data_IF_363333278927
#
_entry.id   IF_363333278927
#
_cell.length_a   1.000
_cell.length_b   1.000
_cell.length_c   1.000
_cell.angle_alpha   90.00
_cell.angle_beta   90.00
_cell.angle_gamma   90.00
#
_symmetry.space_group_name_H-M   'P 1'
#
loop_
_entity.id
_entity.type
_entity.pdbx_description
1 polymer ?
#
# COMPACT_ATOMS: atom_id res chain seq x y z
N UNK A 1 0.80 8.53 -13.85
CA UNK A 1 1.41 8.79 -15.11
C UNK A 1 -0.26 9.45 -16.21
N UNK A 2 -1.31 8.88 -15.99
CA UNK A 2 -2.68 9.10 -16.10
C UNK A 2 -2.77 10.83 -15.85
N UNK A 3 -3.07 10.57 -13.88
CA UNK A 3 -3.52 11.71 -13.28
C UNK A 3 -2.39 13.11 -13.71
N UNK A 4 -0.76 13.02 -13.67
CA UNK A 4 0.25 14.00 -14.40
C UNK A 4 -0.44 14.35 -15.59
N UNK A 5 -0.13 13.25 -16.58
CA UNK A 5 -1.26 13.98 -17.70
C UNK A 5 -2.28 14.69 -18.33
N UNK A 6 -3.37 14.55 -17.14
CA UNK A 6 -4.53 15.18 -17.00
C UNK A 6 -4.18 16.60 -16.41
N UNK A 7 -3.60 16.64 -15.59
CA UNK A 7 -3.33 17.76 -14.77
C UNK A 7 -2.63 18.80 -15.58
N UNK A 8 -1.32 18.51 -16.60
CA UNK A 8 -0.71 19.31 -17.45
C UNK A 8 -1.81 19.36 -18.94
N UNK A 9 -3.09 19.06 -18.82
CA UNK A 9 -4.18 19.32 -20.07
C UNK A 9 -4.29 18.04 -20.94
N UNK A 10 -3.11 17.28 -21.20
CA UNK A 10 -2.84 15.99 -21.62
C UNK A 10 -3.62 15.02 -21.58
N UNK A 11 -4.49 14.38 -22.49
CA UNK A 11 -5.12 13.06 -22.54
C UNK A 11 -4.81 11.57 -23.18
N UNK A 12 -4.55 10.86 -22.02
CA UNK A 12 -3.80 9.37 -22.27
C UNK A 12 -5.18 8.50 -22.39
N UNK A 13 -4.74 7.71 -23.77
CA UNK A 13 -5.27 6.08 -23.75
C UNK A 13 -4.37 5.50 -23.25
N UNK A 14 -4.79 4.29 -22.49
CA UNK A 14 -4.39 3.13 -21.42
C UNK A 14 -4.68 1.83 -22.32
N UNK A 15 -4.16 1.53 -22.84
CA UNK A 15 -4.45 -0.09 -23.19
C UNK A 15 -3.81 -0.85 -22.52
N UNK A 16 -4.44 -2.11 -21.89
CA UNK A 16 -4.31 -2.87 -20.73
C UNK A 16 -3.82 -4.26 -21.34
N UNK A 17 -3.12 -4.90 -21.48
CA UNK A 17 -2.08 -6.18 -21.56
C UNK A 17 -2.81 -6.46 -22.79
N UNK A 18 -1.65 -5.88 -23.45
CA UNK A 18 -2.21 -5.15 -25.16
C UNK A 18 -1.43 -6.38 -26.39
N UNK A 19 -0.68 -7.23 -25.42
CA UNK A 19 -0.07 -8.75 -26.03
C UNK A 19 0.00 -9.57 -25.24
N UNK A 20 -0.04 -10.97 -26.16
CA UNK A 20 0.72 -11.99 -24.92
C UNK A 20 2.07 -12.32 -24.31
N UNK A 21 2.36 -11.51 -24.47
CA UNK A 21 3.75 -10.87 -23.19
C UNK A 21 3.32 -10.79 -21.99
N UNK A 22 3.41 -11.71 -21.07
CA UNK A 22 3.12 -10.94 -20.09
C UNK A 22 4.17 -9.91 -19.02
N UNK A 23 4.97 -9.78 -19.56
CA UNK A 23 5.79 -8.80 -19.23
C UNK A 23 5.35 -6.71 -19.43
N UNK A 24 4.13 -7.49 -21.14
CA UNK A 24 4.19 -5.44 -21.70
C UNK A 24 2.21 -5.59 -20.98
N UNK A 25 2.53 -5.38 -19.92
CA UNK A 25 1.63 -4.36 -18.41
C UNK A 25 0.29 -3.88 -19.46
N UNK A 26 1.17 -2.48 -20.01
CA UNK A 26 0.16 -1.56 -20.70
C UNK A 26 1.26 -0.90 -22.00
N UNK A 27 0.18 -0.41 -22.75
CA UNK A 27 0.42 0.51 -23.90
C UNK A 27 -0.28 1.73 -23.64
N UNK A 28 0.52 3.09 -23.18
CA UNK A 28 0.11 4.42 -23.09
C UNK A 28 0.27 5.20 -24.06
N UNK A 29 -0.79 6.05 -24.87
CA UNK A 29 -0.79 6.49 -26.02
C UNK A 29 -1.12 8.32 -25.80
N UNK A 30 -0.29 9.48 -26.02
CA UNK A 30 -1.22 10.53 -25.53
C UNK A 30 -2.46 10.27 -27.32
N UNK A 31 -3.22 10.77 -26.93
CA UNK A 31 -4.22 11.12 -27.86
C UNK A 31 -4.78 12.12 -28.13
N UNK A 32 -4.67 13.40 -27.04
CA UNK A 32 -5.27 14.64 -27.19
C UNK A 32 -4.91 15.42 -26.32
N UNK A 33 -5.88 16.68 -26.21
CA UNK A 33 -5.67 17.70 -25.09
C UNK A 33 -7.20 17.33 -24.38
N UNK A 34 -7.39 17.73 -22.81
CA UNK A 34 -8.30 17.84 -21.75
C UNK A 34 -8.56 18.98 -21.23
N UNK A 35 -9.38 19.24 -20.77
CA UNK A 35 -9.39 20.23 -19.53
C UNK A 35 -9.15 19.66 -18.30
N UNK A 36 -7.92 19.65 -17.91
CA UNK A 36 -7.68 19.34 -16.06
C UNK A 36 -8.74 19.93 -15.18
N UNK A 37 -9.15 19.36 -14.63
CA UNK A 37 -10.26 19.44 -13.35
C UNK A 37 -9.66 19.61 -11.71
N UNK A 38 -10.39 20.30 -11.06
CA UNK A 38 -9.56 20.46 -10.10
C UNK A 38 -9.08 18.97 -9.12
N UNK A 39 -10.02 17.94 -9.58
CA UNK A 39 -9.35 16.67 -8.65
C UNK A 39 -7.79 16.45 -9.55
N UNK A 40 -7.74 16.47 -10.74
CA UNK A 40 -6.49 16.57 -11.33
C UNK A 40 -5.54 17.50 -10.58
N UNK A 41 -5.71 18.40 -10.08
CA UNK A 41 -4.91 19.23 -9.94
C UNK A 41 -4.25 19.10 -8.20
N UNK A 42 -5.55 18.64 -7.63
CA UNK A 42 -5.77 18.18 -6.09
C UNK A 42 -4.65 16.55 -5.91
N UNK A 43 -5.01 16.15 -6.53
CA UNK A 43 -4.15 14.66 -7.24
C UNK A 43 -2.83 14.77 -7.18
N UNK A 44 -2.89 15.73 -8.37
CA UNK A 44 -1.07 15.71 -8.82
C UNK A 44 -0.54 16.20 -7.63
N UNK A 45 -1.12 17.33 -6.39
CA UNK A 45 0.26 17.83 -5.88
C UNK A 45 0.02 17.12 -4.58
N UNK A 46 -0.70 16.31 -4.36
CA UNK A 46 -0.50 15.54 -3.26
C UNK A 46 0.36 14.27 -3.65
N UNK A 47 0.74 14.05 -5.20
CA UNK A 47 1.82 13.12 -5.42
C UNK A 47 3.44 12.76 -4.33
N UNK A 48 3.68 14.20 -4.71
CA UNK A 48 5.16 14.32 -4.27
C UNK A 48 5.22 14.17 -2.62
N UNK A 49 3.99 14.09 -1.72
CA UNK A 49 3.77 14.17 -0.13
C UNK A 49 2.76 12.36 -0.03
N UNK A 50 2.93 11.64 -0.81
CA UNK A 50 2.49 10.46 -0.38
C UNK A 50 3.50 9.84 0.29
N UNK A 51 3.59 9.47 1.29
CA UNK A 51 4.00 8.29 2.64
C UNK A 51 3.42 7.47 2.50
N UNK A 52 3.85 6.08 3.24
CA UNK A 52 3.67 5.30 3.71
C UNK A 52 3.82 5.82 5.50
N UNK A 53 2.61 5.56 6.16
CA UNK A 53 3.25 5.86 7.72
C UNK A 53 3.10 4.19 8.65
N UNK A 54 3.79 3.68 9.26
CA UNK A 54 3.84 2.20 10.07
C UNK A 54 3.97 2.73 11.11
N UNK A 55 4.16 3.67 11.72
CA UNK A 55 3.40 4.14 13.46
C UNK A 55 2.14 4.18 13.68
N UNK A 56 2.07 4.11 14.77
CA UNK A 56 0.83 4.13 15.50
C UNK A 56 -0.28 5.14 15.14
N UNK A 57 -1.44 5.06 14.57
CA UNK A 57 -2.72 6.56 14.03
C UNK A 57 -3.58 7.00 15.30
N UNK A 58 -4.19 7.93 14.98
CA UNK A 58 -4.60 8.76 16.10
C UNK A 58 -5.81 7.98 16.19
N UNK A 59 -6.57 8.20 17.76
CA UNK A 59 -8.10 7.48 17.54
C UNK A 59 -8.91 8.67 16.89
N UNK A 60 -8.72 8.74 15.28
CA UNK A 60 -9.76 9.54 15.17
C UNK A 60 -10.33 9.14 13.78
N UNK A 61 -11.53 8.85 12.90
CA UNK A 61 -12.38 8.37 11.62
C UNK A 61 -11.60 9.08 11.08
N UNK A 62 -11.37 8.95 9.83
CA UNK A 62 -11.63 9.38 8.63
C UNK A 62 -12.96 10.16 8.29
N UNK A 63 -13.55 11.31 7.77
CA UNK A 63 -14.62 11.97 7.31
C UNK A 63 -15.67 11.01 6.45
N UNK A 64 -16.58 11.21 6.60
CA UNK A 64 -18.16 10.12 5.83
C UNK A 64 -17.38 10.54 4.42
N UNK A 65 -17.93 11.68 3.79
CA UNK A 65 -17.47 12.04 2.61
C UNK A 65 -16.03 11.75 2.19
N UNK A 66 -14.84 11.72 2.89
CA UNK A 66 -13.67 11.06 2.53
C UNK A 66 -13.90 9.47 2.02
N UNK A 67 -14.32 8.56 3.13
CA UNK A 67 -14.29 7.41 2.83
C UNK A 67 -15.51 7.06 1.69
N UNK A 68 -16.92 7.26 1.26
CA UNK A 68 -17.39 7.64 0.32
C UNK A 68 -16.87 7.41 -0.98
N UNK A 69 -16.13 8.80 -1.05
CA UNK A 69 -15.00 9.63 -2.12
C UNK A 69 -13.74 8.01 -2.56
N UNK A 70 -13.62 7.36 -1.18
CA UNK A 70 -12.60 6.49 -1.64
C UNK A 70 -13.16 5.09 -2.47
N UNK A 71 -14.41 4.86 -1.45
CA UNK A 71 -15.27 3.61 -1.76
C UNK A 71 -15.64 3.76 -3.27
N UNK A 72 -16.19 5.08 -4.07
CA UNK A 72 -16.61 5.39 -5.28
C UNK A 72 -15.12 5.44 -6.42
N UNK A 73 -14.24 6.00 -6.33
CA UNK A 73 -13.30 5.59 -7.16
C UNK A 73 -12.94 3.97 -7.37
N UNK A 74 -13.36 3.06 -6.65
CA UNK A 74 -13.10 1.62 -6.39
C UNK A 74 -14.04 1.09 -7.14
N UNK A 75 -15.57 1.39 -7.34
CA UNK A 75 -16.84 1.14 -7.65
C UNK A 75 -16.93 1.40 -8.74
N UNK A 76 -16.54 2.39 -9.16
CA UNK A 76 -16.45 3.02 -10.95
C UNK A 76 -15.61 2.34 -11.64
N UNK A 77 -14.50 1.50 -11.20
CA UNK A 77 -13.52 0.61 -11.87
C UNK A 77 -13.71 -0.93 -12.00
N UNK A 78 -15.22 -1.18 -10.84
CA UNK A 78 -14.91 -2.57 -10.93
C UNK A 78 -14.40 -3.17 -9.60
N UNK A 79 -13.97 -2.08 -9.26
CA UNK A 79 -13.08 -3.01 -7.56
C UNK A 79 -14.08 -2.48 -6.63
N UNK A 80 -14.02 -3.31 -5.32
CA UNK A 80 -14.43 -3.18 -3.81
C UNK A 80 -13.51 -2.78 -3.13
N UNK A 81 -14.23 -1.55 -2.55
CA UNK A 81 -13.07 -1.05 -0.94
C UNK A 81 -13.84 -1.39 0.03
N UNK A 82 -13.87 -2.43 0.77
CA UNK A 82 -14.14 -2.73 2.05
C UNK A 82 -13.22 -2.27 3.34
N UNK A 83 -14.30 -0.98 4.25
CA UNK A 83 -13.74 -0.79 4.96
C UNK A 83 -14.58 -1.22 6.47
N UNK A 84 -13.37 -1.71 7.31
CA UNK A 84 -13.79 -2.45 8.51
C UNK A 84 -13.49 -1.04 9.54
N UNK A 85 -14.59 -0.89 9.94
CA UNK A 85 -14.55 -0.08 11.05
C UNK A 85 -15.11 -1.02 12.42
N UNK A 86 -15.74 -2.07 12.46
CA UNK A 86 -15.86 -3.00 13.87
C UNK A 86 -14.70 -3.66 14.52
N UNK A 87 -14.41 -3.34 15.93
CA UNK A 87 -13.52 -3.40 16.08
C UNK A 87 -13.27 -4.93 16.18
N UNK A 88 -14.34 -5.67 16.49
CA UNK A 88 -14.43 -7.42 16.41
C UNK A 88 -13.35 -7.91 15.17
N UNK A 89 -14.09 -7.46 13.88
CA UNK A 89 -13.60 -7.81 12.73
C UNK A 89 -12.00 -7.13 12.82
N UNK A 90 -11.97 -6.10 13.21
CA UNK A 90 -10.35 -5.58 13.20
C UNK A 90 -9.62 -6.54 14.03
N UNK A 91 -9.71 -6.74 15.00
CA UNK A 91 -8.81 -8.09 15.88
C UNK A 91 -8.76 -8.85 15.11
N UNK A 92 -9.66 -9.97 14.73
CA UNK A 92 -10.04 -10.69 14.10
C UNK A 92 -8.83 -10.95 12.82
N UNK A 93 -8.99 -9.76 12.14
CA UNK A 93 -7.83 -9.67 10.90
C UNK A 93 -6.71 -9.25 11.84
N UNK A 94 -6.34 -8.36 12.59
CA UNK A 94 -4.84 -8.12 13.51
C UNK A 94 -4.44 -9.49 13.65
N UNK A 95 -5.08 -11.07 14.16
CA UNK A 95 -4.40 -12.28 14.46
C UNK A 95 -4.28 -13.00 13.00
N UNK A 96 -4.87 -12.72 11.78
CA UNK A 96 -4.89 -13.14 10.82
C UNK A 96 -3.42 -12.48 10.42
N UNK A 97 -3.11 -11.23 10.50
CA UNK A 97 -1.98 -10.73 9.75
C UNK A 97 -0.65 -10.76 11.06
N UNK A 98 -1.11 -11.17 12.53
CA UNK A 98 0.18 -11.37 13.23
C UNK A 98 0.54 -12.98 13.18
N UNK A 99 -0.65 -14.07 11.84
CA UNK A 99 0.10 -15.10 11.66
C UNK A 99 0.54 -15.67 10.64
N UNK A 100 0.31 -14.26 9.90
CA UNK A 100 1.03 -14.18 8.81
C UNK A 100 2.34 -13.75 8.57
N UNK A 101 2.91 -12.34 9.48
CA UNK A 101 4.27 -12.03 10.26
C UNK A 101 4.84 -13.40 10.71
N UNK A 102 4.55 -14.73 11.42
CA UNK A 102 4.91 -15.58 11.82
C UNK A 102 5.12 -16.36 10.54
N UNK A 103 4.50 -16.51 9.99
CA UNK A 103 4.70 -17.86 8.89
C UNK A 103 6.30 -17.11 7.89
N UNK A 104 5.55 -15.45 7.59
CA UNK A 104 6.90 -15.47 6.48
C UNK A 104 8.40 -15.01 7.24
N UNK A 105 8.62 -14.82 8.58
CA UNK A 105 9.63 -14.83 9.24
C UNK A 105 10.49 -15.95 9.75
N UNK A 106 9.39 -17.04 9.33
CA UNK A 106 10.07 -18.28 10.00
C UNK A 106 10.38 -18.87 8.68
N UNK A 107 10.15 -18.46 7.32
CA UNK A 107 11.15 -18.72 6.10
C UNK A 107 12.12 -17.97 5.83
N UNK A 108 13.21 -18.73 5.87
CA UNK A 108 14.59 -17.73 5.73
C UNK A 108 15.17 -17.07 4.71
N UNK A 109 14.05 -17.87 3.56
CA UNK A 109 14.18 -16.84 2.31
C UNK A 109 13.42 -15.24 2.25
N UNK A 110 11.93 -15.52 2.93
CA UNK A 110 11.78 -14.10 3.24
C UNK A 110 12.39 -13.52 3.83
N UNK A 111 13.11 -13.77 4.92
CA UNK A 111 14.01 -13.07 5.73
C UNK A 111 15.29 -12.69 5.13
N UNK A 112 15.83 -13.27 3.80
CA UNK A 112 17.39 -13.06 3.35
C UNK A 112 16.52 -11.64 2.44
N UNK A 113 15.49 -11.51 1.95
CA UNK A 113 15.19 -10.81 0.94
C UNK A 113 14.50 -9.48 1.52
N UNK A 114 13.85 -9.58 2.64
CA UNK A 114 13.81 -8.24 3.49
C UNK A 114 14.90 -7.51 3.74
N UNK A 115 15.79 -8.16 4.19
CA UNK A 115 16.81 -7.96 4.88
C UNK A 115 17.47 -6.79 3.79
N UNK A 116 18.19 -7.37 2.40
CA UNK A 116 17.96 -7.23 1.40
C UNK A 116 17.87 -5.69 0.23
N UNK A 117 15.93 -5.75 1.02
CA UNK A 117 15.81 -3.98 0.83
C UNK A 117 16.24 -3.43 2.23
N UNK A 118 16.54 -3.14 3.42
CA UNK A 118 16.97 -2.44 4.17
C UNK A 118 17.97 -2.10 4.57
N UNK A 119 17.82 -0.78 4.32
CA UNK A 119 19.43 0.05 3.60
C UNK A 119 19.70 1.07 4.57
N UNK A 120 20.29 1.71 5.24
CA UNK A 120 20.74 3.28 5.70
C UNK A 120 20.51 4.13 4.04
N UNK A 121 19.79 5.37 5.09
CA UNK A 121 19.64 6.70 4.02
C UNK A 121 21.03 7.25 3.54
N UNK A 122 21.96 6.69 4.00
CA UNK A 122 23.23 7.17 3.51
C UNK A 122 23.97 5.75 2.38
N UNK A 123 23.33 4.95 2.23
CA UNK A 123 23.04 4.09 1.33
C UNK A 123 23.51 4.72 -0.26
N UNK A 124 24.19 4.01 -0.92
CA UNK A 124 24.72 4.54 -2.42
C UNK A 124 23.20 4.31 -3.13
N UNK A 125 22.63 3.25 -3.17
CA UNK A 125 21.64 2.75 -3.78
C UNK A 125 20.51 3.63 -3.83
N UNK A 126 20.59 4.69 -2.73
CA UNK A 126 19.04 5.28 -3.25
C UNK A 126 17.49 4.87 -2.84
N UNK A 127 17.61 3.89 -2.83
CA UNK A 127 16.51 2.34 -2.84
C UNK A 127 16.17 2.06 -1.30
N UNK A 128 15.33 1.05 -1.30
CA UNK A 128 14.82 0.02 -0.62
C UNK A 128 14.13 1.00 1.04
N UNK A 129 14.11 0.35 2.16
CA UNK A 129 13.42 1.15 3.25
C UNK A 129 14.71 0.88 4.50
N UNK A 130 14.78 2.37 4.99
CA UNK A 130 15.59 2.53 6.17
C UNK A 130 14.51 2.34 7.18
N UNK A 131 15.95 2.28 8.36
CA UNK A 131 15.24 2.08 10.20
C UNK A 131 14.36 2.71 10.15
N UNK A 132 14.66 3.97 9.88
CA UNK A 132 12.97 4.74 10.29
C UNK A 132 11.84 4.50 10.32
N UNK A 133 11.82 3.61 8.68
CA UNK A 133 10.67 3.09 8.41
C UNK A 133 9.95 2.55 9.62
N UNK A 134 10.87 1.75 9.99
CA UNK A 134 10.08 0.54 11.28
C UNK A 134 10.43 1.06 12.65
N UNK A 135 10.96 2.59 12.87
CA UNK A 135 10.96 3.00 14.12
C UNK A 135 12.05 3.07 14.80
N UNK A 136 13.55 2.66 13.99
CA UNK A 136 14.88 2.56 14.54
C UNK A 136 15.45 3.33 13.86
N UNK A 137 16.56 3.46 14.41
CA UNK A 137 17.31 4.85 14.12
C UNK A 137 18.23 4.23 13.18
N UNK A 138 18.24 5.53 12.25
CA UNK A 138 18.96 5.02 10.25
C UNK A 138 20.96 4.44 10.64
N UNK A 139 21.28 5.11 11.70
CA UNK A 139 22.65 4.00 12.05
C UNK A 139 22.19 2.60 12.32
N UNK A 140 21.31 2.36 13.07
CA UNK A 140 20.80 0.64 13.34
C UNK A 140 20.39 -0.12 11.88
N UNK A 141 20.28 0.58 10.48
CA UNK A 141 19.37 -0.24 9.49
C UNK A 141 20.43 -1.42 8.55
N UNK A 142 21.35 -1.10 9.28
CA UNK A 142 22.83 -2.01 8.59
C UNK A 142 22.68 -3.57 9.89
N UNK A 143 23.14 -3.26 11.10
CA UNK A 143 22.80 -4.04 12.18
C UNK A 143 21.48 -4.20 11.94
N UNK A 144 20.13 -4.02 11.78
CA UNK A 144 18.87 -4.22 11.70
C UNK A 144 18.59 -5.54 10.48
N UNK A 145 19.23 -4.99 9.62
CA UNK A 145 19.54 -5.99 8.09
C UNK A 145 20.12 -7.48 8.93
N UNK A 146 21.18 -7.51 9.07
CA UNK A 146 21.81 -8.44 9.63
C UNK A 146 20.99 -9.41 10.39
N UNK A 147 20.47 -8.71 11.71
CA UNK A 147 19.42 -9.39 12.84
C UNK A 147 18.15 -10.12 11.61
N UNK A 148 17.64 -9.38 10.87
CA UNK A 148 16.82 -9.70 9.91
C UNK A 148 16.90 -11.11 9.35
N UNK A 149 18.23 -10.98 8.63
CA UNK A 149 18.49 -11.87 7.97
C UNK A 149 18.90 -13.58 8.62
N UNK A 150 19.40 -12.98 10.10
CA UNK A 150 19.99 -14.30 10.55
C UNK A 150 18.85 -14.83 11.66
N UNK A 151 17.77 -14.17 12.52
CA UNK A 151 16.99 -14.16 13.81
C UNK A 151 15.40 -14.27 13.28
N UNK A 152 14.65 -15.38 13.73
CA UNK A 152 13.21 -15.63 13.36
C UNK A 152 12.59 -14.55 14.06
N UNK A 153 12.22 -12.86 13.83
CA UNK A 153 11.67 -12.38 14.74
C UNK A 153 10.24 -11.98 14.44
N UNK A 154 10.06 -13.26 14.28
CA UNK A 154 8.31 -13.54 13.75
C UNK A 154 7.38 -13.02 14.96
N UNK A 155 7.53 -13.74 15.70
CA UNK A 155 6.71 -13.34 17.37
C UNK A 155 6.76 -12.10 17.77
N UNK A 156 7.82 -11.29 18.13
CA UNK A 156 7.47 -9.62 18.11
C UNK A 156 7.15 -8.95 17.24
N UNK A 157 7.46 -9.53 15.74
CA UNK A 157 6.92 -8.02 15.24
C UNK A 157 5.19 -8.89 14.99
N UNK A 158 5.06 -9.84 15.02
CA UNK A 158 3.80 -10.41 14.51
C UNK A 158 2.75 -9.44 16.51
N UNK A 159 3.46 -9.27 17.37
CA UNK A 159 2.64 -8.90 18.26
C UNK A 159 2.74 -7.36 18.67
N UNK A 160 3.35 -7.02 17.68
CA UNK A 160 3.95 -5.60 17.89
C UNK A 160 2.58 -5.01 16.76
N UNK A 161 3.04 -5.90 15.27
CA UNK A 161 1.74 -5.43 14.52
C UNK A 161 0.31 -5.36 14.64
N UNK A 162 -0.18 -6.65 15.54
CA UNK A 162 -1.23 -7.20 16.11
C UNK A 162 -1.66 -5.42 16.82
N UNK A 163 -0.79 -5.26 17.83
CA UNK A 163 -0.90 -4.16 18.61
C UNK A 163 -1.24 -2.73 18.27
N UNK A 164 -0.93 -2.59 16.86
CA UNK A 164 -0.90 -1.34 16.13
C UNK A 164 -2.42 -1.19 15.68
N UNK A 165 -2.56 -3.01 14.97
CA UNK A 165 -3.87 -2.42 14.17
C UNK A 165 -4.82 -2.61 15.30
N UNK A 166 -4.83 -3.42 16.44
CA UNK A 166 -6.09 -3.15 17.29
C UNK A 166 -6.44 -1.79 17.91
N UNK A 167 -5.16 -1.09 18.48
CA UNK A 167 -4.97 0.00 19.10
C UNK A 167 -4.45 1.23 18.26
N UNK A 168 -4.26 1.23 17.33
CA UNK A 168 -3.81 1.96 16.70
C UNK A 168 -4.09 2.35 14.69
N UNK A 169 -5.40 1.51 14.64
CA UNK A 169 -5.55 1.48 13.63
C UNK A 169 -7.09 1.57 13.35
N UNK A 170 -7.92 3.25 13.21
CA UNK A 170 -9.69 2.91 13.06
C UNK A 170 -10.09 2.73 11.94
N UNK A 171 -9.28 2.22 10.69
CA UNK A 171 -9.89 1.84 9.95
C UNK A 171 -9.06 1.08 8.75
N UNK A 172 -9.55 -0.57 8.71
CA UNK A 172 -8.94 -1.50 7.92
C UNK A 172 -9.69 -1.13 6.25
N UNK A 173 -8.72 -1.34 5.26
CA UNK A 173 -9.23 -1.18 3.94
C UNK A 173 -9.02 -2.37 3.45
N UNK A 174 -9.51 -3.29 2.74
CA UNK A 174 -9.66 -4.24 1.58
C UNK A 174 -10.05 -4.16 0.69
N UNK A 175 -9.37 -3.67 -0.77
CA UNK A 175 -9.24 -3.90 -1.79
C UNK A 175 -9.84 -5.15 -2.31
N UNK A 176 -11.03 -5.48 -3.36
CA UNK A 176 -11.15 -6.50 -3.42
C UNK A 176 -11.84 -6.86 -5.10
N UNK A 177 -11.71 -7.86 -5.97
CA UNK A 177 -12.01 -7.56 -7.00
C UNK A 177 -12.65 -9.58 -7.52
N UNK A 178 -13.42 -8.83 -8.42
CA UNK A 178 -14.67 -10.60 -8.62
C UNK A 178 -13.72 -11.78 -9.06
N UNK A 179 -12.62 -11.49 -9.74
CA UNK A 179 -11.27 -12.61 -10.55
C UNK A 179 -10.50 -11.97 -10.23
N UNK A 180 -9.28 -12.98 -10.27
CA UNK A 180 -7.93 -12.97 -9.65
C UNK A 180 -7.30 -13.42 -10.65
N UNK A 181 -6.91 -12.00 -11.90
CA UNK A 181 -6.23 -12.54 -12.78
C UNK A 181 -5.43 -10.79 -13.29
N UNK A 182 -4.40 -11.03 -14.15
CA UNK A 182 -3.46 -10.10 -14.03
C UNK A 182 -4.07 -8.63 -14.39
N UNK A 183 -5.56 -8.22 -14.73
CA UNK A 183 -6.50 -7.37 -15.54
C UNK A 183 -6.96 -6.87 -14.05
N UNK A 184 -7.36 -7.59 -13.28
CA UNK A 184 -7.98 -6.99 -11.89
C UNK A 184 -6.40 -6.82 -11.06
N UNK A 185 -5.93 -7.60 -11.11
CA UNK A 185 -4.11 -6.88 -10.48
C UNK A 185 -3.95 -5.37 -10.70
N UNK A 186 -3.72 -5.23 -11.89
CA UNK A 186 -3.62 -3.37 -12.56
C UNK A 186 -4.78 -2.68 -12.22
N UNK A 187 -6.11 -3.15 -12.83
CA UNK A 187 -7.21 -2.05 -11.82
C UNK A 187 -7.01 -1.81 -10.43
N UNK A 188 -6.76 -2.95 -9.86
CA UNK A 188 -6.90 -2.79 -7.87
C UNK A 188 -5.49 -1.83 -8.24
N UNK A 189 -4.19 -1.82 -8.07
CA UNK A 189 -3.25 -1.30 -8.52
C UNK A 189 -3.40 0.38 -8.95
N UNK A 190 -4.59 0.72 -10.19
CA UNK A 190 -5.23 1.95 -10.37
C UNK A 190 -5.67 2.65 -9.16
N UNK A 191 -6.81 1.69 -8.83
CA UNK A 191 -7.95 2.12 -7.75
C UNK A 191 -7.03 2.92 -6.69
N UNK A 192 -5.90 1.53 -6.09
CA UNK A 192 -5.13 2.45 -4.77
C UNK A 192 -4.38 3.11 -4.81
N UNK A 193 -4.09 3.38 -6.60
CA UNK A 193 -2.76 5.08 -6.51
C UNK A 193 -4.11 6.24 -6.38
N UNK A 194 -5.14 5.94 -6.80
CA UNK A 194 -6.25 7.29 -6.93
C UNK A 194 -6.19 7.60 -5.39
N UNK A 195 -6.45 6.23 -4.52
CA UNK A 195 -7.20 6.43 -3.53
C UNK A 195 -6.09 6.88 -2.20
N UNK A 196 -4.93 6.24 -2.53
CA UNK A 196 -3.77 6.73 -1.56
C UNK A 196 -3.46 8.42 -2.15
N UNK A 197 -3.50 8.81 -2.90
CA UNK A 197 -3.59 10.67 -3.21
C UNK A 197 -4.97 11.40 -2.57
N UNK A 198 -6.27 10.82 -3.12
CA UNK A 198 -7.04 11.27 -2.21
C UNK A 198 -6.96 11.52 -0.66
N UNK A 199 -6.30 10.23 0.06
CA UNK A 199 -5.90 10.31 1.46
C UNK A 199 -5.19 11.13 1.51
N UNK A 200 -4.06 11.34 1.06
CA UNK A 200 -3.00 12.10 1.20
C UNK A 200 -2.93 13.99 0.81
N UNK A 201 -4.28 13.91 0.20
CA UNK A 201 -4.60 15.23 -0.31
C UNK A 201 -5.53 15.92 0.71
N UNK A 202 -5.94 15.03 1.63
CA UNK A 202 -6.93 15.19 3.17
C UNK A 202 -6.19 14.93 4.05
N UNK A 203 -4.79 14.85 3.85
CA UNK A 203 -3.75 15.07 5.50
C UNK A 203 -3.73 13.43 5.92
N UNK A 204 -4.88 12.34 5.45
CA UNK A 204 -4.66 11.33 6.05
C UNK A 204 -3.21 10.49 5.32
N UNK A 205 -2.86 9.25 6.01
CA UNK A 205 -2.26 8.47 5.36
C UNK A 205 -2.27 7.00 5.16
N UNK A 206 -1.79 6.01 5.15
CA UNK A 206 -2.30 4.38 5.01
C UNK A 206 -0.84 3.97 5.00
N UNK A 207 -1.01 2.78 5.70
CA UNK A 207 -0.28 1.52 5.47
C UNK A 207 -0.51 -0.24 4.80
N UNK A 208 0.51 -1.00 4.45
CA UNK A 208 0.32 -2.35 4.00
C UNK A 208 0.32 -3.18 5.00
N UNK A 209 -0.70 -3.88 4.99
CA UNK A 209 -0.69 -5.03 5.75
C UNK A 209 -1.11 -6.57 5.26
N UNK A 210 -0.30 -6.85 4.24
CA UNK A 210 -0.47 -7.61 3.18
C UNK A 210 0.14 -8.68 3.36
N UNK A 211 0.36 -9.50 4.77
CA UNK A 211 0.47 -10.84 5.10
C UNK A 211 -0.17 -11.82 4.77
N UNK A 212 -1.81 -11.60 5.32
CA UNK A 212 -2.99 -12.48 4.75
C UNK A 212 -3.24 -12.36 3.44
N UNK A 213 -2.58 -11.74 2.10
CA UNK A 213 -2.41 -11.67 0.86
C UNK A 213 -1.33 -12.30 0.39
N UNK A 214 -0.41 -12.40 1.02
CA UNK A 214 0.58 -12.97 0.37
C UNK A 214 0.98 -14.22 0.68
N UNK A 215 0.09 -14.49 1.89
CA UNK A 215 0.17 -16.44 2.33
C UNK A 215 -1.18 -16.49 2.13
N UNK A 216 -0.79 -17.88 0.94
CA UNK A 216 -1.72 -18.55 0.36
C UNK A 216 -2.59 -18.86 1.52
N UNK A 217 -2.52 -19.64 2.24
CA UNK A 217 -3.12 -20.39 3.52
C UNK A 217 -4.33 -19.21 3.96
N UNK A 218 -3.93 -17.89 4.27
CA UNK A 218 -4.54 -17.04 4.70
C UNK A 218 -5.51 -15.90 4.23
N UNK A 219 -5.49 -16.13 3.12
CA UNK A 219 -6.15 -15.13 2.13
C UNK A 219 -7.91 -15.65 2.02
N UNK A 220 -7.87 -16.55 1.76
CA UNK A 220 -9.67 -17.49 1.92
C UNK A 220 -10.11 -17.16 3.41
N UNK A 221 -9.07 -16.98 4.46
CA UNK A 221 -9.73 -17.10 5.98
C UNK A 221 -10.11 -15.79 5.94
N UNK A 222 -9.23 -14.53 5.11
CA UNK A 222 -9.57 -12.75 5.48
C UNK A 222 -10.97 -13.14 4.11
N UNK A 223 -10.76 -13.50 3.21
CA UNK A 223 -12.42 -13.44 2.55
C UNK A 223 -13.50 -13.66 3.27
N UNK A 224 -13.14 -14.82 4.34
CA UNK A 224 -14.58 -15.32 4.85
C UNK A 224 -14.65 -14.69 6.22
N UNK A 225 -13.52 -13.61 6.23
CA UNK A 225 -13.84 -12.54 8.03
C UNK A 225 -14.98 -11.60 7.23
N UNK A 226 -14.56 -10.98 5.73
CA UNK A 226 -15.27 -10.00 5.57
C UNK A 226 -16.83 -10.65 5.44
N UNK A 227 -17.14 -12.08 5.08
CA UNK A 227 -18.43 -12.20 4.25
C UNK A 227 -18.24 -11.56 2.18
N UNK A 228 -17.38 -11.74 2.02
CA UNK A 228 -17.62 -11.18 0.77
C UNK A 228 -17.37 -12.41 -0.39
N UNK A 229 -17.85 -12.28 -1.21
CA UNK A 229 -17.73 -13.08 -2.89
C UNK A 229 -16.33 -12.44 -3.14
N UNK A 230 -16.26 -11.19 -3.44
CA UNK A 230 -14.84 -11.21 -3.73
C UNK A 230 -13.69 -11.53 -3.21
N UNK A 231 -12.38 -11.17 -4.32
CA UNK A 231 -10.99 -12.03 -4.12
C UNK A 231 -10.40 -10.74 -3.05
N UNK A 232 -10.21 -10.80 -2.23
CA UNK A 232 -8.66 -9.65 -1.60
C UNK A 232 -7.74 -9.45 -2.00
N UNK A 233 -7.66 -8.03 -2.71
CA UNK A 233 -5.92 -7.96 -3.34
C UNK A 233 -5.25 -7.39 -2.48
N UNK A 234 -5.31 -6.14 -1.92
CA UNK A 234 -4.72 -5.42 -0.94
C UNK A 234 -5.58 -5.38 0.58
N UNK A 235 -4.86 -5.38 1.70
CA UNK A 235 -5.17 -5.25 3.24
C UNK A 235 -4.18 -3.90 3.58
N UNK A 236 -4.79 -2.84 4.01
CA UNK A 236 -4.33 -1.64 4.49
C UNK A 236 -5.16 -1.07 5.15
N UNK A 237 -4.37 -0.10 6.59
CA UNK A 237 -4.73 0.79 7.36
C UNK A 237 -4.95 1.97 7.11
N UNK A 238 -6.29 2.75 7.50
CA UNK A 238 -6.21 4.46 7.25
C UNK A 238 -6.66 4.90 8.16
N UNK A 239 -6.33 6.20 8.31
CA UNK A 239 -6.14 7.06 9.35
C UNK A 239 -5.37 8.26 9.39
N UNK A 240 -5.23 9.40 10.79
CA UNK A 240 -4.11 9.83 10.43
C UNK A 240 -2.91 9.35 11.61
N UNK A 241 -1.98 10.08 11.51
CA UNK A 241 -0.52 10.06 11.90
C UNK A 241 0.77 10.44 11.65
N UNK A 242 1.48 10.42 12.29
CA UNK A 242 2.55 11.67 12.31
C UNK A 242 3.38 11.52 10.70
N UNK A 243 4.01 12.66 10.59
CA UNK A 243 4.22 12.65 9.10
C UNK A 243 5.66 11.55 9.35
N UNK A 244 5.38 10.66 8.04
CA UNK A 244 6.91 9.77 8.22
C UNK A 244 8.10 10.59 7.15
N UNK A 245 9.09 9.91 7.62
CA UNK A 245 10.01 10.56 7.16
C UNK A 245 10.60 10.58 5.55
N UNK A 246 10.79 11.61 4.96
CA UNK A 246 10.97 11.36 3.50
C UNK A 246 11.75 10.84 3.13
N UNK A 247 11.00 9.72 2.24
CA UNK A 247 12.07 8.50 1.41
C UNK A 247 12.91 9.55 0.11
N UNK A 248 14.31 8.70 0.02
CA UNK A 248 15.26 9.40 -0.76
C UNK A 248 14.84 9.03 -2.18
N UNK A 249 15.14 9.81 -3.24
CA UNK A 249 14.86 9.51 -4.49
C UNK A 249 15.64 9.68 -5.24
N UNK A 250 16.21 8.69 -6.10
CA UNK A 250 17.15 8.46 -6.90
C UNK A 250 17.73 9.71 -7.91
N UNK A 251 18.35 10.45 -8.34
CA UNK A 251 18.40 11.78 -8.99
C UNK A 251 18.11 11.40 -10.58
N UNK A 252 17.47 12.52 -11.41
CA UNK A 252 16.59 12.13 -12.39
C UNK A 252 17.22 11.49 -13.05
N UNK A 253 18.44 12.15 -13.47
CA UNK A 253 19.20 11.60 -14.52
C UNK A 253 19.63 9.66 -14.33
N UNK A 254 20.15 9.56 -13.26
CA UNK A 254 19.88 8.39 -12.97
C UNK A 254 18.53 7.26 -13.71
N UNK A 255 17.38 7.59 -13.47
CA UNK A 255 16.17 7.09 -14.16
C UNK A 255 15.64 7.58 -15.38
N UNK A 256 16.58 8.41 -15.64
CA UNK A 256 16.01 8.59 -17.86
C UNK A 256 17.27 8.08 -18.66
N UNK A 257 16.80 7.02 -19.57
CA UNK A 257 17.61 6.67 -20.14
C UNK A 257 16.89 6.98 -21.38
#
# INVERSE_FOLDING_TARGET
LVIAARHFGCELAVEELPSSDPDHLATIRLVGAVTSDAVDHELFAAMPHRRTTRTKYEDRLLPEELRHACCNVATERGTELALVLDEGKRAEIADLVAEGDRIQFADPRFRRELAAWVHSRRSATQDGMSGESFGMPDVLSSVGALVIRTFDMGKGIAAGDREKIVNGSPILAVFATRDDGPKDWLTTGRVLARVLLRLTASGATAAFLNQPIEVESLRPRLKELLSTVFTPQLLMRFGYGSSAHQTVRRPLDDVFM
#
